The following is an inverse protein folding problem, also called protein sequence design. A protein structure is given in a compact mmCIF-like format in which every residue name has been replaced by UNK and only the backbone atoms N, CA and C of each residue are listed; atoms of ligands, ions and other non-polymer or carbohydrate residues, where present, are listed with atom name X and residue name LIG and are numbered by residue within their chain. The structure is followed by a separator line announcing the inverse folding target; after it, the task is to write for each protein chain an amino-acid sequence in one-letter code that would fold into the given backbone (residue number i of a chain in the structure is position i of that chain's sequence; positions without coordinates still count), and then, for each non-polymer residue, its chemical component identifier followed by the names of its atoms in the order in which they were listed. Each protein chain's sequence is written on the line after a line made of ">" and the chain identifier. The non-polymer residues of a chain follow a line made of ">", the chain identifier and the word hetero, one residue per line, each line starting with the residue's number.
data_IF_841763385165
#
_entry.id   IF_841763385165
#
_cell.length_a   1.000
_cell.length_b   1.000
_cell.length_c   1.000
_cell.angle_alpha   90.00
_cell.angle_beta   90.00
_cell.angle_gamma   90.00
#
_symmetry.space_group_name_H-M   'P 1'
#
loop_
_entity.id
_entity.type
_entity.pdbx_description
1 polymer ?
#
# COMPACT_ATOMS: atom_id res chain seq x y z
N UNK A 1 26.29 -25.90 23.54
CA UNK A 1 25.42 -25.04 22.63
C UNK A 1 24.37 -25.85 22.57
N UNK A 2 23.44 -24.87 22.44
CA UNK A 2 21.98 -25.80 22.55
C UNK A 2 21.05 -25.26 21.20
N UNK A 3 21.20 -26.66 20.36
CA UNK A 3 20.46 -26.21 19.36
C UNK A 3 19.38 -26.26 19.66
N UNK A 4 18.37 -24.33 19.36
CA UNK A 4 16.98 -23.95 19.46
C UNK A 4 17.21 -24.45 18.28
N UNK A 5 15.44 -25.42 18.60
CA UNK A 5 14.48 -25.73 17.02
C UNK A 5 13.79 -24.64 16.51
N UNK A 6 14.53 -24.52 15.74
CA UNK A 6 14.39 -22.70 14.65
C UNK A 6 13.12 -22.64 13.61
N UNK A 7 12.39 -22.97 14.46
CA UNK A 7 10.82 -23.84 13.07
C UNK A 7 9.97 -22.05 13.57
N UNK A 8 10.30 -21.69 11.94
CA UNK A 8 9.46 -20.89 11.90
C UNK A 8 7.93 -21.60 10.84
N UNK A 9 6.71 -21.57 11.72
CA UNK A 9 5.86 -21.93 11.31
C UNK A 9 4.79 -21.11 10.07
N UNK A 10 4.66 -21.47 8.70
CA UNK A 10 3.45 -21.11 7.84
C UNK A 10 2.43 -21.47 8.33
N UNK A 11 1.50 -20.11 7.95
CA UNK A 11 0.18 -20.33 8.63
C UNK A 11 -0.71 -19.52 7.73
N UNK A 12 -1.72 -19.13 7.69
CA UNK A 12 -2.57 -18.59 6.99
C UNK A 12 -2.20 -16.99 7.75
N UNK A 13 -2.38 -15.92 6.51
CA UNK A 13 -2.31 -14.68 6.65
C UNK A 13 -3.57 -14.21 7.84
N UNK A 14 -3.15 -13.42 9.15
CA UNK A 14 -3.62 -13.15 10.30
C UNK A 14 -3.39 -11.63 10.49
N UNK A 15 -4.39 -10.85 9.72
CA UNK A 15 -3.98 -9.06 9.74
C UNK A 15 -4.92 -8.25 11.02
N UNK A 16 -5.81 -9.25 11.17
CA UNK A 16 -6.19 -8.92 12.74
C UNK A 16 -5.37 -9.00 13.79
N UNK A 17 -4.92 -9.92 13.82
CA UNK A 17 -3.75 -10.28 15.05
C UNK A 17 -2.77 -9.22 14.46
N UNK A 18 -1.88 -9.10 13.23
CA UNK A 18 -1.00 -8.24 13.11
C UNK A 18 -1.80 -6.59 13.11
N UNK A 19 -2.81 -6.39 13.28
CA UNK A 19 -3.15 -5.28 13.62
C UNK A 19 -3.26 -4.94 15.29
N UNK A 20 -3.63 -5.92 15.84
CA UNK A 20 -3.57 -6.05 17.40
C UNK A 20 -2.22 -5.62 18.32
N UNK A 21 -1.27 -6.50 17.45
CA UNK A 21 0.17 -6.36 17.78
C UNK A 21 0.70 -4.96 17.67
N UNK A 22 0.41 -4.47 16.40
CA UNK A 22 0.60 -3.13 16.35
C UNK A 22 0.47 -2.16 17.20
N UNK A 23 -1.33 -1.89 17.45
CA UNK A 23 -1.75 -1.51 18.38
C UNK A 23 -1.48 -1.65 20.05
N UNK A 24 -1.22 -2.81 20.53
CA UNK A 24 -0.61 -2.98 21.49
C UNK A 24 0.74 -2.43 21.62
N UNK A 25 1.79 -2.12 20.82
CA UNK A 25 3.03 -1.97 20.75
C UNK A 25 3.24 -0.38 20.51
N UNK A 26 1.97 0.44 20.36
CA UNK A 26 1.61 1.71 20.18
C UNK A 26 1.24 2.09 21.62
N UNK A 27 0.40 1.25 22.23
CA UNK A 27 -0.37 1.87 23.54
C UNK A 27 0.95 1.45 24.63
N UNK A 28 2.39 0.43 24.59
CA UNK A 28 3.03 0.37 24.84
C UNK A 28 4.02 1.23 25.01
N UNK A 29 4.30 2.12 23.91
CA UNK A 29 5.06 3.16 23.46
C UNK A 29 4.23 4.23 24.39
N UNK A 30 3.31 4.99 24.70
CA UNK A 30 2.58 5.77 24.70
C UNK A 30 2.61 5.92 26.42
N UNK A 31 1.85 4.60 27.04
CA UNK A 31 1.91 4.27 28.69
C UNK A 31 3.02 3.49 29.25
N UNK A 32 3.29 2.81 28.44
CA UNK A 32 4.44 1.43 29.71
C UNK A 32 5.70 2.93 29.62
N UNK A 33 6.23 3.01 28.26
CA UNK A 33 7.78 3.46 28.41
C UNK A 33 7.99 4.75 28.48
N UNK A 34 6.43 5.84 28.46
CA UNK A 34 6.24 7.11 28.79
C UNK A 34 6.60 7.06 30.43
N UNK A 35 6.07 6.41 30.99
CA UNK A 35 5.94 6.56 32.72
C UNK A 35 7.13 5.95 33.59
N UNK A 36 7.89 4.94 32.45
CA UNK A 36 9.20 4.29 33.19
C UNK A 36 9.66 5.48 33.94
N UNK A 37 10.39 5.46 34.93
CA UNK A 37 11.76 6.52 35.16
C UNK A 37 12.71 6.68 34.93
N UNK A 38 13.54 7.59 33.93
CA UNK A 38 14.78 7.64 33.14
C UNK A 38 16.12 6.63 34.53
N UNK A 39 15.83 7.02 35.28
CA UNK A 39 17.01 5.83 36.25
C UNK A 39 16.42 4.52 36.03
N UNK A 40 15.84 3.80 35.70
CA UNK A 40 15.42 2.57 35.87
C UNK A 40 15.48 2.22 34.06
N UNK A 41 16.77 2.61 33.78
CA UNK A 41 17.05 2.21 32.25
C UNK A 41 16.92 0.60 31.81
N UNK A 42 17.18 -0.17 32.69
CA UNK A 42 17.22 -1.15 32.29
C UNK A 42 15.35 -2.14 32.28
N UNK A 43 14.79 -1.29 32.52
CA UNK A 43 13.00 -1.49 32.42
C UNK A 43 12.97 -0.41 30.99
N UNK A 44 13.02 0.14 30.96
CA UNK A 44 12.83 1.34 29.44
C UNK A 44 13.51 0.10 27.75
N UNK A 45 14.78 -0.65 28.68
CA UNK A 45 15.52 -1.83 27.21
C UNK A 45 14.25 -2.68 27.13
N UNK A 46 13.76 -3.09 29.02
CA UNK A 46 12.64 -4.71 28.61
C UNK A 46 11.28 -4.02 27.62
N UNK A 47 10.98 -2.92 27.78
CA UNK A 47 9.71 -2.04 27.11
C UNK A 47 10.19 -2.07 25.78
N UNK A 48 11.42 -1.77 25.48
CA UNK A 48 11.32 -1.19 23.66
C UNK A 48 11.85 -2.44 23.68
N UNK A 49 12.64 -3.52 23.82
CA UNK A 49 12.31 -5.07 23.74
C UNK A 49 11.06 -5.78 23.07
N UNK A 50 9.99 -5.37 23.93
CA UNK A 50 8.97 -6.09 24.44
C UNK A 50 7.98 -5.48 23.32
N UNK A 51 8.09 -4.12 22.72
CA UNK A 51 7.61 -3.44 21.38
C UNK A 51 8.26 -3.72 20.14
N UNK A 52 10.09 -4.57 20.08
CA UNK A 52 10.28 -4.51 18.97
C UNK A 52 9.88 -6.16 19.08
N UNK A 53 9.51 -7.39 19.71
CA UNK A 53 9.31 -8.54 19.87
C UNK A 53 7.46 -8.39 19.11
N UNK A 54 6.46 -7.62 19.68
CA UNK A 54 5.41 -7.13 18.91
C UNK A 54 5.31 -6.98 17.55
N UNK A 55 5.77 -5.83 17.10
CA UNK A 55 6.43 -5.60 16.06
C UNK A 55 6.46 -6.51 15.01
N UNK A 56 7.97 -7.14 15.17
CA UNK A 56 8.16 -8.25 14.31
C UNK A 56 7.18 -9.47 14.32
N UNK A 57 6.95 -9.85 15.40
CA UNK A 57 5.84 -10.35 15.68
C UNK A 57 4.48 -10.30 14.58
N UNK A 58 4.09 -9.56 14.54
CA UNK A 58 2.83 -8.53 13.85
C UNK A 58 3.60 -8.55 11.86
N UNK A 59 4.86 -8.72 11.81
CA UNK A 59 5.17 -8.52 10.48
C UNK A 59 4.93 -10.19 10.04
N UNK A 60 5.60 -10.68 10.92
CA UNK A 60 5.65 -12.10 10.76
C UNK A 60 3.96 -12.91 10.09
N UNK A 61 2.67 -12.48 11.63
CA UNK A 61 1.82 -12.91 11.53
C UNK A 61 0.92 -11.86 9.73
N UNK A 62 1.15 -10.46 9.25
CA UNK A 62 1.07 -10.23 8.11
C UNK A 62 1.60 -11.00 7.08
N UNK A 63 2.31 -11.57 7.03
CA UNK A 63 2.84 -12.59 6.16
C UNK A 63 2.52 -14.07 5.81
N UNK A 64 1.65 -13.95 6.89
CA UNK A 64 1.31 -15.58 7.04
C UNK A 64 2.18 -16.97 7.79
N UNK A 65 3.32 -16.18 8.70
CA UNK A 65 4.29 -16.79 9.75
C UNK A 65 3.64 -16.58 10.90
N UNK A 66 4.71 -17.53 11.55
CA UNK A 66 4.67 -17.53 12.93
C UNK A 66 5.76 -17.45 13.65
N UNK A 67 6.02 -17.99 14.59
CA UNK A 67 7.35 -18.58 15.80
C UNK A 67 7.23 -18.11 17.28
N UNK A 68 7.51 -19.03 17.92
CA UNK A 68 7.70 -18.72 19.18
C UNK A 68 9.78 -18.20 19.66
N UNK A 69 10.16 -18.47 18.53
CA UNK A 69 11.85 -18.11 19.14
C UNK A 69 11.77 -16.36 18.99
N UNK A 70 12.47 -15.81 19.68
CA UNK A 70 13.13 -14.29 19.39
C UNK A 70 14.37 -14.12 18.22
N UNK A 71 14.94 -15.57 18.53
CA UNK A 71 15.61 -15.37 17.36
C UNK A 71 15.15 -15.86 16.23
N UNK A 72 14.74 -16.49 16.18
CA UNK A 72 13.61 -16.84 14.83
C UNK A 72 12.98 -15.45 14.26
N UNK A 73 12.53 -14.30 14.96
CA UNK A 73 11.88 -13.29 14.60
C UNK A 73 13.13 -12.48 14.34
N UNK A 74 14.16 -12.26 14.49
CA UNK A 74 15.48 -11.17 14.27
C UNK A 74 15.77 -11.93 12.58
N UNK A 75 16.01 -13.34 12.66
CA UNK A 75 16.39 -14.09 11.70
C UNK A 75 15.09 -13.95 10.33
N UNK A 76 14.05 -13.60 10.33
CA UNK A 76 13.10 -13.42 9.63
C UNK A 76 13.16 -12.11 8.82
N UNK A 77 13.57 -11.02 10.17
CA UNK A 77 14.14 -10.02 9.19
C UNK A 77 14.80 -9.74 8.31
N UNK A 78 15.78 -10.77 8.17
CA UNK A 78 16.82 -10.77 6.91
C UNK A 78 15.89 -10.56 6.01
N UNK A 79 14.61 -11.34 5.33
CA UNK A 79 14.08 -11.20 4.16
C UNK A 79 13.87 -9.84 3.88
N UNK A 80 13.91 -8.67 4.63
CA UNK A 80 13.65 -7.23 4.29
C UNK A 80 15.05 -6.41 3.96
N UNK A 81 14.89 -5.75 2.87
CA UNK A 81 16.04 -4.94 2.69
C UNK A 81 15.57 -4.08 2.93
N UNK A 82 14.57 -3.38 4.03
CA UNK A 82 13.92 -1.94 4.76
C UNK A 82 15.16 -2.32 6.21
N UNK A 83 15.63 -3.42 6.73
CA UNK A 83 16.38 -3.33 7.46
C UNK A 83 17.92 -3.94 7.05
N UNK A 84 19.13 -2.87 7.65
CA UNK A 84 20.48 -3.42 7.59
C UNK A 84 21.00 -3.97 8.55
N UNK A 85 22.20 -4.97 8.20
CA UNK A 85 22.79 -5.56 9.55
C UNK A 85 23.13 -4.98 10.54
N UNK A 86 23.62 -3.86 11.10
CA UNK A 86 23.79 -3.27 12.52
C UNK A 86 22.16 -3.00 12.65
N UNK A 87 21.26 -2.84 12.20
CA UNK A 87 20.07 -3.25 12.93
C UNK A 87 19.62 -4.27 13.46
N UNK A 88 19.81 -5.58 12.71
CA UNK A 88 19.71 -6.72 12.90
C UNK A 88 20.41 -7.40 14.06
N UNK A 89 21.56 -6.78 14.24
CA UNK A 89 22.41 -7.04 15.49
C UNK A 89 22.32 -6.14 16.63
N UNK A 90 21.44 -5.34 16.10
CA UNK A 90 21.37 -4.41 17.94
C UNK A 90 20.13 -5.03 18.16
N UNK A 91 18.86 -5.04 17.17
CA UNK A 91 17.65 -6.12 18.16
C UNK A 91 18.90 -7.55 18.76
N UNK A 92 19.77 -7.94 17.99
CA UNK A 92 19.82 -9.61 18.66
C UNK A 92 20.96 -8.94 19.89
N UNK A 93 21.33 -7.86 20.33
CA UNK A 93 21.86 -7.46 21.63
C UNK A 93 21.42 -6.96 22.30
N UNK A 94 20.08 -6.34 21.88
CA UNK A 94 18.84 -6.04 23.00
C UNK A 94 18.27 -7.13 23.71
N UNK A 95 18.39 -8.65 22.85
CA UNK A 95 17.43 -9.45 23.53
C UNK A 95 18.64 -10.25 23.92
N UNK A 96 19.93 -9.91 23.77
CA UNK A 96 21.08 -10.24 24.81
C UNK A 96 20.99 -9.70 25.85
N UNK A 97 20.70 -8.38 26.04
CA UNK A 97 20.83 -7.37 27.54
C UNK A 97 19.53 -7.80 27.89
N UNK A 98 18.82 -7.86 27.49
CA UNK A 98 17.43 -8.04 28.62
C UNK A 98 17.29 -9.26 28.83
N UNK A 99 17.81 -10.65 28.49
CA UNK A 99 17.99 -11.39 28.86
C UNK A 99 18.93 -11.94 30.25
N UNK A 100 20.09 -10.74 30.24
CA UNK A 100 20.97 -11.14 31.35
C UNK A 100 20.37 -10.09 32.45
N UNK A 101 19.53 -9.15 32.41
CA UNK A 101 18.80 -8.83 33.25
C UNK A 101 17.71 -9.09 33.90
N UNK A 102 16.63 -9.69 33.10
CA UNK A 102 15.61 -11.15 33.25
C UNK A 102 16.08 -12.13 34.25
N UNK A 103 16.86 -12.59 33.65
CA UNK A 103 17.26 -14.28 34.42
C UNK A 103 18.10 -14.04 35.20
N UNK A 104 19.32 -12.96 35.32
CA UNK A 104 20.13 -13.17 35.80
C UNK A 104 20.45 -11.78 36.88
N UNK A 105 19.54 -11.22 36.99
CA UNK A 105 19.43 -9.80 37.56
C UNK A 105 20.60 -8.63 37.24
N UNK A 106 21.67 -9.15 36.18
CA UNK A 106 22.44 -8.17 35.54
C UNK A 106 22.04 -6.59 35.39
N UNK A 107 22.68 -5.84 36.03
CA UNK A 107 22.39 -4.01 35.83
C UNK A 107 23.03 -3.68 34.32
N UNK A 108 23.81 -4.51 33.72
CA UNK A 108 24.26 -4.05 32.47
C UNK A 108 23.38 -3.66 31.35
N UNK A 109 21.99 -4.29 31.37
CA UNK A 109 21.08 -4.07 30.68
C UNK A 109 20.85 -2.81 30.71
N UNK A 110 20.58 -2.38 31.46
CA UNK A 110 20.79 -0.07 31.89
C UNK A 110 21.72 0.53 31.38
N UNK A 111 23.21 0.29 31.93
CA UNK A 111 24.09 0.95 30.97
C UNK A 111 24.14 0.43 29.02
N UNK A 112 23.38 -0.64 28.78
CA UNK A 112 23.14 -0.74 27.27
C UNK A 112 22.42 0.34 26.87
N UNK A 113 21.28 0.36 27.31
CA UNK A 113 20.32 1.24 27.11
C UNK A 113 20.45 2.92 26.80
N UNK A 114 21.00 3.06 27.45
CA UNK A 114 21.80 4.76 28.20
C UNK A 114 22.49 4.56 26.91
N UNK A 115 23.56 4.03 26.43
CA UNK A 115 24.95 3.75 25.36
C UNK A 115 24.16 3.93 23.92
N UNK A 116 22.58 3.70 23.53
CA UNK A 116 22.07 2.98 22.57
C UNK A 116 20.78 3.62 22.35
N UNK A 117 20.36 4.23 23.20
CA UNK A 117 18.62 4.78 23.23
C UNK A 117 17.86 5.42 21.96
N UNK A 118 18.75 6.49 21.52
CA UNK A 118 18.88 6.73 20.31
C UNK A 118 18.93 5.68 19.10
N UNK A 119 19.30 5.42 18.86
CA UNK A 119 19.57 3.61 17.81
C UNK A 119 18.33 2.65 18.01
N UNK A 120 18.00 2.63 18.93
CA UNK A 120 16.79 1.72 19.69
C UNK A 120 15.65 2.43 18.99
N UNK A 121 15.48 3.79 19.34
CA UNK A 121 14.44 4.33 19.08
C UNK A 121 13.81 4.59 17.44
N UNK A 122 14.99 4.54 16.63
CA UNK A 122 15.30 4.67 15.30
C UNK A 122 15.12 3.46 14.62
N UNK A 123 15.26 2.59 15.53
CA UNK A 123 15.43 1.11 15.51
C UNK A 123 13.26 0.93 15.31
N UNK A 124 12.94 1.18 16.17
CA UNK A 124 12.02 0.40 17.17
C UNK A 124 10.60 1.31 15.83
N UNK A 125 10.75 2.64 15.35
CA UNK A 125 10.27 3.35 14.15
C UNK A 125 10.14 3.11 13.37
N UNK A 126 11.22 2.48 13.10
CA UNK A 126 11.67 1.42 11.47
C UNK A 126 10.92 0.37 11.08
N UNK A 127 10.42 -0.32 12.74
CA UNK A 127 9.90 -1.98 12.78
C UNK A 127 8.51 -1.27 12.48
N UNK A 128 7.98 0.28 13.16
CA UNK A 128 6.39 0.59 13.11
C UNK A 128 6.21 0.74 11.47
N UNK A 129 7.00 2.05 11.21
CA UNK A 129 6.52 2.10 9.79
C UNK A 129 6.72 0.78 9.06
N UNK A 130 7.46 -0.10 9.27
CA UNK A 130 7.80 -1.39 7.68
C UNK A 130 6.01 -2.13 8.25
N UNK A 131 5.53 -2.57 9.69
CA UNK A 131 4.49 -3.02 10.20
C UNK A 131 2.90 -2.39 9.33
N UNK A 132 3.30 -1.10 9.65
CA UNK A 132 2.18 0.06 9.18
C UNK A 132 2.57 0.22 7.17
N UNK A 133 3.20 0.16 7.18
CA UNK A 133 3.51 0.29 5.29
C UNK A 133 2.48 -1.18 4.80
N UNK A 134 3.28 -2.21 5.25
CA UNK A 134 2.48 -3.36 4.93
C UNK A 134 0.86 -4.04 5.31
N UNK A 135 0.64 -3.23 6.32
CA UNK A 135 -0.91 -3.40 6.59
C UNK A 135 -1.98 -2.41 5.66
N UNK A 136 -1.62 -1.02 5.55
CA UNK A 136 -2.01 -0.19 4.75
C UNK A 136 -2.10 -0.73 2.89
N UNK A 137 -0.67 -0.87 2.46
CA UNK A 137 -0.56 -1.68 1.21
C UNK A 137 -1.99 -2.53 1.00
N UNK A 138 -1.92 -3.43 2.32
CA UNK A 138 -3.23 -4.56 1.66
C UNK A 138 -4.38 -3.72 1.91
N UNK A 139 -4.76 -2.57 2.73
CA UNK A 139 -5.86 -2.10 1.93
C UNK A 139 -6.04 -1.14 1.06
N UNK A 140 -5.13 -0.38 0.71
CA UNK A 140 -4.85 -0.37 -0.45
C UNK A 140 -5.49 -0.93 -1.96
N UNK A 141 -4.80 -2.42 -1.59
CA UNK A 141 -4.97 -3.79 -2.59
C UNK A 141 -6.71 -3.92 -2.69
N UNK A 142 -6.85 -4.00 -1.74
CA UNK A 142 -8.40 -4.28 -1.56
C UNK A 142 -9.56 -3.31 -2.07
N UNK A 143 -9.41 -2.41 -1.78
CA UNK A 143 -10.24 -0.87 -2.06
C UNK A 143 -10.29 -1.13 -4.02
N UNK A 144 -8.54 -1.07 -4.19
CA UNK A 144 -8.09 -1.01 -5.85
C UNK A 144 -9.27 -1.67 -6.10
N UNK A 145 -9.18 -3.58 -5.63
CA UNK A 145 -9.50 -4.57 -6.14
C UNK A 145 -11.05 -4.75 -6.55
N UNK A 146 -11.82 -3.68 -5.23
CA UNK A 146 -13.10 -3.43 -5.16
C UNK A 146 -13.80 -2.99 -5.91
N UNK A 147 -12.98 -2.05 -6.64
CA UNK A 147 -13.42 -0.89 -7.74
C UNK A 147 -13.28 -1.28 -9.08
N UNK A 148 -11.84 -2.02 -9.75
CA UNK A 148 -11.20 -2.31 -10.91
C UNK A 148 -12.50 -3.82 -10.96
N UNK A 149 -13.02 -4.14 -10.50
CA UNK A 149 -13.76 -5.57 -10.33
C UNK A 149 -15.79 -4.77 -11.26
N UNK A 150 -15.73 -3.35 -11.14
CA UNK A 150 -17.14 -2.82 -11.46
C UNK A 150 -16.58 -2.51 -12.99
N UNK A 151 -17.57 -3.33 -13.80
CA UNK A 151 -17.34 -3.23 -15.45
C UNK A 151 -17.18 -1.58 -15.58
N UNK A 152 -16.55 -1.72 -17.34
CA UNK A 152 -16.35 -0.80 -17.42
C UNK A 152 -17.04 0.11 -18.45
N UNK A 153 -17.86 1.15 -18.71
CA UNK A 153 -18.78 1.84 -19.43
C UNK A 153 -18.72 3.21 -19.18
N UNK A 154 -18.60 4.01 -20.43
CA UNK A 154 -18.74 5.10 -20.74
C UNK A 154 -20.56 5.49 -20.49
N UNK A 155 -20.79 6.22 -19.27
CA UNK A 155 -21.34 6.94 -18.92
C UNK A 155 -21.80 8.58 -18.57
N UNK A 156 -23.46 8.83 -18.04
CA UNK A 156 -23.03 10.40 -17.66
C UNK A 156 -22.25 10.47 -16.65
N UNK A 157 -21.64 11.28 -16.02
CA UNK A 157 -20.97 11.30 -14.73
C UNK A 157 -21.30 12.04 -13.92
N UNK A 158 -21.96 12.15 -12.68
CA UNK A 158 -22.69 13.01 -11.82
C UNK A 158 -21.68 12.67 -10.37
N UNK A 159 -20.80 13.41 -10.08
CA UNK A 159 -20.10 13.38 -9.13
C UNK A 159 -20.55 12.83 -7.57
N UNK A 160 -21.77 13.64 -7.55
CA UNK A 160 -22.56 13.03 -6.38
C UNK A 160 -23.68 12.05 -5.99
N UNK A 161 -23.88 11.21 -7.04
CA UNK A 161 -24.08 10.04 -7.35
C UNK A 161 -23.05 9.16 -6.95
N UNK A 162 -21.93 9.02 -7.01
CA UNK A 162 -20.74 8.22 -7.00
C UNK A 162 -20.81 7.66 -5.55
N UNK A 163 -21.09 6.16 -5.04
CA UNK A 163 -20.87 5.48 -4.49
C UNK A 163 -20.88 3.71 -4.54
N UNK A 164 -20.56 3.42 -3.68
CA UNK A 164 -20.26 1.69 -3.69
C UNK A 164 -21.05 0.77 -4.79
N UNK A 165 -21.92 1.47 -4.48
CA UNK A 165 -23.27 0.52 -5.41
C UNK A 165 -23.45 1.07 -6.88
N UNK A 166 -22.35 1.93 -7.67
CA UNK A 166 -22.74 1.96 -8.73
C UNK A 166 -22.45 0.38 -9.50
N UNK A 167 -23.34 0.48 -10.76
CA UNK A 167 -23.53 -0.69 -11.65
C UNK A 167 -22.17 -1.16 -12.55
N UNK A 168 -21.63 -0.02 -12.91
CA UNK A 168 -20.70 0.53 -14.08
C UNK A 168 -20.09 1.94 -14.12
N UNK A 169 -19.28 1.97 -14.86
CA UNK A 169 -18.14 3.14 -14.73
C UNK A 169 -16.99 3.72 -15.83
N UNK A 170 -16.70 4.66 -16.03
CA UNK A 170 -15.46 4.57 -16.80
C UNK A 170 -14.44 5.10 -15.83
N UNK A 171 -13.34 5.65 -16.43
CA UNK A 171 -12.25 6.59 -15.14
C UNK A 171 -13.10 7.68 -14.45
N UNK A 172 -13.76 8.10 -15.34
CA UNK A 172 -14.25 9.30 -14.19
C UNK A 172 -14.97 8.72 -12.96
N UNK A 173 -15.76 7.62 -12.77
CA UNK A 173 -16.96 6.66 -12.12
C UNK A 173 -15.84 6.30 -11.28
N UNK A 174 -14.68 5.69 -11.60
CA UNK A 174 -14.20 4.31 -11.68
C UNK A 174 -12.97 5.27 -10.09
N UNK A 175 -11.98 5.85 -10.55
CA UNK A 175 -11.63 7.02 -9.70
C UNK A 175 -11.66 7.54 -9.24
N UNK A 176 -13.10 8.37 -9.02
CA UNK A 176 -13.91 8.93 -7.97
C UNK A 176 -14.07 8.02 -6.75
N UNK A 177 -14.88 6.74 -7.17
CA UNK A 177 -14.51 6.13 -5.75
C UNK A 177 -13.52 5.44 -5.40
N UNK A 178 -12.68 5.37 -5.78
CA UNK A 178 -11.57 4.77 -5.68
C UNK A 178 -10.54 6.17 -4.80
N UNK A 179 -10.84 7.01 -4.99
CA UNK A 179 -10.26 8.81 -4.22
C UNK A 179 -11.57 8.90 -3.16
N UNK A 180 -12.67 8.49 -3.13
CA UNK A 180 -13.60 8.92 -1.88
C UNK A 180 -13.01 7.59 -0.91
N UNK A 181 -12.78 6.08 -1.38
CA UNK A 181 -12.64 5.18 -0.29
C UNK A 181 -11.26 4.74 0.27
N UNK A 182 -10.43 5.71 -0.32
CA UNK A 182 -8.73 5.96 0.23
C UNK A 182 -8.82 7.29 0.84
N UNK A 183 -9.47 7.80 1.05
CA UNK A 183 -10.22 8.94 2.11
C UNK A 183 -10.28 8.71 3.42
N UNK A 184 -11.58 7.71 3.17
CA UNK A 184 -12.28 7.58 4.26
C UNK A 184 -11.13 6.39 4.90
N UNK A 185 -10.42 5.70 4.22
CA UNK A 185 -9.07 5.25 5.48
C UNK A 185 -7.92 5.74 5.34
N UNK A 186 -8.08 7.20 5.43
CA UNK A 186 -6.84 8.09 6.05
C UNK A 186 -5.33 7.62 5.04
N UNK A 187 -5.73 7.78 3.99
CA UNK A 187 -4.74 7.48 2.84
C UNK A 187 -4.28 8.91 1.79
N UNK A 188 -3.21 9.48 2.13
CA UNK A 188 -3.15 10.68 1.15
C UNK A 188 -2.78 10.60 0.03
N UNK A 189 -3.98 10.91 -0.54
CA UNK A 189 -4.26 10.90 -2.03
C UNK A 189 -5.14 11.68 -3.06
N UNK A 190 -4.27 11.98 -3.88
CA UNK A 190 -4.85 13.44 -5.30
C UNK A 190 -5.13 12.82 -6.25
N UNK A 191 -5.95 13.87 -6.90
CA UNK A 191 -6.43 13.57 -8.30
C UNK A 191 -5.33 13.84 -9.14
N UNK A 192 -5.18 13.16 -10.19
CA UNK A 192 -4.14 13.14 -11.63
C UNK A 192 -5.16 12.81 -12.80
N UNK A 193 -4.34 14.21 -13.71
CA UNK A 193 -5.29 13.76 -15.10
C UNK A 193 -3.76 13.31 -15.95
N UNK A 194 -4.01 12.19 -16.65
CA UNK A 194 -3.33 11.47 -17.90
C UNK A 194 -3.81 11.86 -19.43
N UNK A 195 -2.85 12.04 -19.92
CA UNK A 195 -2.59 12.78 -21.19
C UNK A 195 -2.32 11.10 -21.99
N UNK A 196 -3.35 10.31 -23.07
CA UNK A 196 -3.30 9.61 -23.57
C UNK A 196 -4.01 8.85 -24.79
N UNK A 197 -3.70 8.22 -26.00
CA UNK A 197 -4.01 8.22 -27.18
C UNK A 197 -4.71 6.86 -27.09
N UNK A 198 -6.05 7.05 -27.50
CA UNK A 198 -6.86 5.60 -27.98
C UNK A 198 -6.00 5.06 -29.15
N UNK A 199 -5.43 5.57 -30.29
CA UNK A 199 -4.62 4.65 -30.98
C UNK A 199 -3.42 3.18 -30.11
N UNK A 200 -3.27 3.88 -28.72
CA UNK A 200 -2.38 2.70 -28.03
C UNK A 200 -3.06 1.50 -27.77
N UNK A 201 -4.16 1.56 -28.09
CA UNK A 201 -5.33 0.56 -27.70
C UNK A 201 -5.60 -0.57 -28.83
N UNK A 202 -5.93 -1.56 -28.53
CA UNK A 202 -6.30 -2.64 -29.98
C UNK A 202 -7.98 -2.39 -30.34
N UNK A 203 -7.88 -1.44 -30.73
CA UNK A 203 -9.37 -0.97 -30.94
C UNK A 203 -9.22 -0.75 -32.00
N UNK A 204 -10.79 -1.65 -32.73
CA UNK A 204 -11.15 -1.56 -33.96
C UNK A 204 -11.02 -0.18 -34.69
N UNK A 205 -10.18 -0.30 -36.10
CA UNK A 205 -10.31 1.19 -36.99
C UNK A 205 -11.43 1.73 -36.89
N UNK A 206 -12.60 1.04 -36.96
CA UNK A 206 -13.81 1.92 -37.43
C UNK A 206 -13.59 2.68 -36.55
N UNK A 207 -14.07 2.03 -35.01
CA UNK A 207 -14.57 3.05 -33.59
C UNK A 207 -13.53 4.27 -33.77
N UNK A 208 -11.76 4.36 -34.14
CA UNK A 208 -11.39 5.28 -34.17
C UNK A 208 -11.30 6.32 -35.67
N UNK A 209 -12.14 5.58 -36.46
CA UNK A 209 -12.96 6.69 -37.54
C UNK A 209 -13.86 7.50 -37.18
N UNK A 210 -14.50 7.51 -35.89
CA UNK A 210 -15.85 8.22 -35.63
C UNK A 210 -14.52 9.26 -35.25
N UNK A 211 -13.84 9.42 -34.01
CA UNK A 211 -12.86 10.58 -33.72
C UNK A 211 -12.05 11.68 -34.64
N UNK A 212 -12.95 11.83 -35.66
CA UNK A 212 -11.96 12.60 -37.14
C UNK A 212 -11.48 14.28 -36.71
N UNK A 213 -12.56 14.53 -36.06
CA UNK A 213 -12.51 16.01 -35.82
C UNK A 213 -12.56 16.40 -34.50
N UNK A 214 -12.16 15.12 -33.08
CA UNK A 214 -11.96 15.33 -31.92
C UNK A 214 -10.34 14.71 -31.96
N UNK A 215 -10.05 13.88 -32.46
CA UNK A 215 -8.66 13.95 -32.76
C UNK A 215 -9.23 12.19 -31.77
N UNK A 216 -7.59 11.34 -31.36
CA UNK A 216 -7.43 10.43 -30.77
C UNK A 216 -6.64 10.51 -29.03
N UNK A 217 -6.45 11.80 -28.97
CA UNK A 217 -5.63 12.41 -28.23
C UNK A 217 -6.25 12.75 -27.02
N UNK A 218 -6.42 12.07 -25.98
CA UNK A 218 -7.82 12.31 -24.66
C UNK A 218 -7.25 12.37 -23.20
N UNK A 219 -8.11 12.83 -22.54
CA UNK A 219 -7.29 13.01 -21.05
C UNK A 219 -8.10 12.16 -20.22
N UNK A 220 -7.79 11.71 -19.27
CA UNK A 220 -7.95 10.67 -18.48
C UNK A 220 -7.98 11.24 -16.94
N UNK A 221 -9.02 10.10 -15.91
CA UNK A 221 -8.83 10.62 -14.20
C UNK A 221 -8.30 9.53 -14.13
N UNK A 222 -6.93 9.86 -13.46
CA UNK A 222 -6.58 8.78 -12.52
C UNK A 222 -6.44 9.14 -11.03
N UNK A 223 -5.71 8.68 -10.02
CA UNK A 223 -5.48 8.66 -8.68
C UNK A 223 -3.39 8.99 -7.96
N UNK A 224 -3.13 9.64 -7.91
CA UNK A 224 -2.27 9.06 -7.07
C UNK A 224 -2.23 8.93 -5.49
N UNK A 225 -1.21 7.81 -5.26
CA UNK A 225 -1.71 7.20 -3.42
C UNK A 225 -0.16 7.59 -2.99
N UNK A 226 -0.04 8.38 -1.38
CA UNK A 226 1.60 8.64 -0.66
C UNK A 226 1.65 6.75 0.12
N UNK A 227 2.62 6.47 -0.89
CA UNK A 227 3.12 4.99 0.16
C UNK A 227 4.51 5.41 0.27
N UNK A 228 5.07 4.78 1.61
CA UNK A 228 6.32 4.72 2.18
C UNK A 228 6.71 6.65 1.80
N UNK A 229 6.29 7.29 1.60
CA UNK A 229 6.71 8.92 1.34
C UNK A 229 6.69 9.41 -0.53
N UNK A 230 6.56 8.40 -0.46
CA UNK A 230 6.48 8.25 -2.65
C UNK A 230 4.45 8.33 -3.08
N UNK A 231 5.01 8.52 -4.05
CA UNK A 231 3.35 8.93 -4.73
C UNK A 231 3.38 7.99 -5.37
N UNK A 232 2.59 7.54 -5.72
CA UNK A 232 2.42 5.61 -6.74
C UNK A 232 1.03 6.19 -7.45
N UNK A 233 1.07 5.78 -9.23
CA UNK A 233 -0.14 6.12 -9.72
C UNK A 233 -0.85 4.83 -9.71
N UNK A 234 -2.53 4.89 -9.53
CA UNK A 234 -3.16 4.02 -9.15
C UNK A 234 -4.11 4.80 -10.15
N UNK A 235 -4.61 3.00 -11.11
CA UNK A 235 -5.49 3.34 -12.50
C UNK A 235 -6.67 1.47 -12.21
N UNK A 236 -7.76 2.55 -12.01
CA UNK A 236 -8.29 0.92 -11.56
C UNK A 236 -9.46 0.81 -13.24
N UNK A 237 -9.18 1.64 -14.16
CA UNK A 237 -10.31 2.12 -15.43
C UNK A 237 -10.90 0.26 -15.73
N UNK A 238 -9.37 -0.61 -16.20
CA UNK A 238 -9.82 -1.64 -16.98
C UNK A 238 -10.28 -2.56 -15.97
N UNK A 239 -11.60 -3.25 -16.28
CA UNK A 239 -12.24 -4.42 -15.03
C UNK A 239 -11.00 -5.48 -15.93
N UNK A 240 -11.24 -6.73 -15.42
CA UNK A 240 -10.27 -8.30 -15.85
C UNK A 240 -11.07 -8.50 -17.16
N UNK A 241 -12.13 -8.20 -17.49
CA UNK A 241 -12.54 -9.35 -18.47
C UNK A 241 -11.98 -8.41 -19.54
N UNK A 242 -11.69 -6.92 -19.87
CA UNK A 242 -10.91 -6.43 -20.85
C UNK A 242 -9.41 -6.82 -21.56
N UNK A 243 -9.50 -7.72 -20.96
CA UNK A 243 -7.76 -8.39 -20.68
C UNK A 243 -7.86 -9.43 -22.55
N UNK A 244 -9.00 -9.69 -22.18
CA UNK A 244 -9.31 -10.39 -23.51
C UNK A 244 -9.17 -9.47 -24.64
N UNK A 245 -9.91 -8.20 -24.49
CA UNK A 245 -9.85 -6.98 -25.82
C UNK A 245 -8.53 -6.70 -25.92
N UNK A 246 -7.41 -6.33 -25.08
CA UNK A 246 -6.11 -6.15 -25.66
C UNK A 246 -6.05 -4.81 -24.91
N UNK A 247 -6.73 -4.99 -23.31
CA UNK A 247 -6.13 -3.69 -22.64
C UNK A 247 -5.54 -3.72 -21.37
N UNK A 248 -4.67 -2.87 -21.19
CA UNK A 248 -3.44 -3.01 -20.14
C UNK A 248 -4.65 -3.22 -19.04
N UNK A 249 -4.38 -4.47 -18.37
CA UNK A 249 -5.23 -5.01 -16.99
C UNK A 249 -4.32 -4.86 -15.95
N UNK A 250 -4.51 -4.78 -14.96
CA UNK A 250 -3.54 -4.79 -14.04
C UNK A 250 -3.95 -6.10 -13.00
N UNK A 251 -3.27 -7.11 -13.31
CA UNK A 251 -4.64 -8.43 -12.74
C UNK A 251 -3.51 -8.46 -11.54
N UNK A 252 -2.55 -8.81 -10.86
CA UNK A 252 -1.57 -8.29 -9.75
C UNK A 252 -1.41 -7.00 -9.71
N UNK A 253 -1.59 -6.91 -8.50
CA UNK A 253 -0.45 -5.71 -7.81
C UNK A 253 0.06 -5.78 -6.21
N UNK A 254 0.66 -5.34 -6.19
CA UNK A 254 1.33 -5.01 -4.55
C UNK A 254 1.38 -4.13 -4.02
N UNK A 255 0.74 -2.98 -4.11
CA UNK A 255 0.04 -2.46 -3.17
C UNK A 255 1.13 -1.24 -3.00
N UNK A 256 2.38 -1.10 -4.01
CA UNK A 256 3.84 -0.55 -3.34
C UNK A 256 4.53 -0.17 -5.05
N UNK A 257 3.97 -0.49 -6.23
CA UNK A 257 4.03 0.35 -7.53
C UNK A 257 3.32 0.66 -7.60
N UNK A 258 3.26 1.52 -9.09
CA UNK A 258 2.35 2.13 -10.02
C UNK A 258 1.42 1.04 -10.46
N UNK A 259 0.15 1.25 -11.06
CA UNK A 259 -0.33 -0.26 -11.81
C UNK A 259 -0.17 0.01 -13.05
N UNK A 260 -0.52 -0.95 -14.14
CA UNK A 260 -1.01 -0.71 -15.29
C UNK A 260 -1.65 0.75 -15.41
N UNK A 261 -1.52 1.33 -16.69
CA UNK A 261 -2.18 2.78 -16.82
C UNK A 261 -3.34 2.54 -18.01
N UNK A 262 -4.08 3.77 -17.96
CA UNK A 262 -5.02 3.83 -19.09
C UNK A 262 -4.47 3.08 -20.89
N UNK A 263 -2.98 3.30 -20.74
CA UNK A 263 -2.49 2.89 -21.89
C UNK A 263 -0.98 2.11 -22.43
N UNK A 264 -0.36 1.64 -22.85
CA UNK A 264 0.88 1.19 -22.67
C UNK A 264 1.84 2.33 -23.26
N UNK A 265 0.94 3.12 -24.20
CA UNK A 265 2.12 4.40 -25.02
C UNK A 265 2.36 5.54 -24.07
N UNK A 266 2.85 6.21 -24.62
CA UNK A 266 3.37 7.67 -23.85
C UNK A 266 2.27 8.45 -23.12
N UNK A 267 2.64 8.33 -22.25
CA UNK A 267 1.78 8.90 -21.16
C UNK A 267 2.24 10.41 -20.43
N UNK A 268 1.39 11.28 -20.42
CA UNK A 268 1.93 12.68 -19.65
C UNK A 268 0.79 13.03 -18.43
N UNK A 269 1.67 13.35 -17.26
CA UNK A 269 1.13 13.24 -15.96
C UNK A 269 0.97 14.67 -15.18
N UNK A 270 -0.36 15.19 -15.08
CA UNK A 270 -0.55 16.27 -14.21
C UNK A 270 -1.35 15.99 -13.23
N UNK A 271 -0.95 17.23 -12.50
CA UNK A 271 -2.25 17.53 -10.98
C UNK A 271 -3.10 17.69 -11.70
N UNK A 272 -4.30 17.33 -11.24
CA UNK A 272 -5.48 17.63 -11.76
C UNK A 272 -5.88 18.96 -11.27
N UNK A 273 -5.69 19.72 -10.28
CA UNK A 273 -5.73 21.47 -9.59
C UNK A 273 -4.83 22.41 -10.77
N UNK A 274 -4.06 21.60 -11.30
CA UNK A 274 -3.33 22.54 -12.35
C UNK A 274 -3.16 22.01 -13.90
N UNK A 275 -4.27 21.51 -14.08
CA UNK A 275 -3.92 20.33 -15.67
C UNK A 275 -5.56 21.99 -16.24
N UNK A 276 -5.10 22.51 -17.37
CA UNK A 276 -5.82 22.98 -17.82
C UNK A 276 -5.87 22.51 -19.56
N UNK A 277 -6.79 21.84 -19.76
CA UNK A 277 -7.22 21.04 -20.71
C UNK A 277 -7.10 21.81 -21.97
N UNK A 278 -6.21 21.53 -23.16
CA UNK A 278 -6.04 22.10 -24.26
C UNK A 278 -6.57 21.34 -25.43
N UNK A 279 -6.90 20.32 -25.01
CA UNK A 279 -7.32 18.92 -25.56
C UNK A 279 -9.39 19.37 -25.82
N UNK A 280 -9.57 19.54 -27.50
CA UNK A 280 -10.99 20.06 -27.93
C UNK A 280 -11.52 18.51 -28.07
N UNK A 281 -12.73 18.43 -27.70
CA UNK A 281 -13.36 17.29 -28.17
C UNK A 281 -15.12 17.36 -28.35
N UNK A 282 -14.86 17.04 -30.26
CA UNK A 282 -16.30 17.31 -30.41
C UNK A 282 -17.61 16.47 -29.91
N UNK A 283 -18.51 17.18 -29.34
CA UNK A 283 -19.63 16.13 -28.21
C UNK A 283 -20.30 15.18 -29.32
N UNK A 284 -20.44 15.26 -30.19
CA UNK A 284 -21.48 14.47 -30.95
C UNK A 284 -20.77 13.55 -31.30
N UNK A 285 -19.57 13.62 -31.91
CA UNK A 285 -18.24 11.79 -32.24
C UNK A 285 -18.07 11.56 -31.10
N UNK A 286 -18.25 12.48 -29.41
CA UNK A 286 -17.72 11.50 -28.04
C UNK A 286 -18.65 10.71 -27.86
N UNK A 287 -19.92 11.35 -28.02
CA UNK A 287 -21.07 10.53 -27.68
C UNK A 287 -21.04 9.26 -28.28
N UNK A 288 -21.59 9.39 -29.97
CA UNK A 288 -21.34 8.67 -30.72
C UNK A 288 -20.23 7.42 -30.49
N UNK A 289 -19.18 7.50 -30.20
CA UNK A 289 -17.75 7.01 -30.05
C UNK A 289 -18.04 6.07 -28.85
N UNK A 290 -18.87 6.68 -27.52
CA UNK A 290 -18.69 6.31 -26.53
C UNK A 290 -19.78 5.02 -26.57
N UNK A 291 -20.89 5.33 -27.12
CA UNK A 291 -22.26 4.25 -27.64
C UNK A 291 -21.36 2.94 -28.61
N UNK A 292 -20.70 3.59 -29.59
CA UNK A 292 -20.07 2.18 -30.17
C UNK A 292 -18.91 1.68 -29.42
N UNK A 293 -18.28 1.98 -28.48
CA UNK A 293 -17.38 1.41 -27.61
C UNK A 293 -17.79 0.63 -26.57
N UNK A 294 -18.72 1.29 -26.56
CA UNK A 294 -19.58 0.33 -25.31
C UNK A 294 -20.35 -0.61 -25.74
N UNK A 295 -20.70 -1.00 -26.76
CA UNK A 295 -21.49 -1.88 -27.56
C UNK A 295 -20.37 -3.08 -28.40
N UNK A 296 -19.55 -2.64 -28.49
CA UNK A 296 -17.86 -3.52 -28.83
C UNK A 296 -17.50 -4.06 -27.39
N UNK A 297 -17.77 -2.99 -26.34
CA UNK A 297 -17.08 -3.78 -24.96
C UNK A 297 -18.15 -4.91 -24.75
N UNK A 298 -19.42 -4.91 -24.79
CA UNK A 298 -20.10 -5.61 -24.05
C UNK A 298 -20.22 -7.52 -24.36
N UNK A 299 -20.10 -8.04 -23.66
CA UNK A 299 -19.36 -9.31 -23.67
C UNK A 299 -20.16 -10.09 -25.04
#
# INVERSE_FOLDING_TARGET
>A
MEKYDSEIFKISKDEERAKDLLDMAKERMEFAIKYVPKDMSYRLLQEYYEVAVQLMTSIMYADGYKTLSHISLIEYLKSYNELNNHELEMLDRMRKARHGTVYYGRKDGGNFFLNHENEIKILINKLNDLVESKLKSKILMELFKKVQIIPYQVSKFVKEEINESIKYGDCRHKSELLFQLLNKNKFEVKRIKVIFDWKDLQLPKELLLILKKSGTIWNHDGIAVKINKEWIKVDCTWNLELKSKGFPVTEYWDGKSDTLQVTKGKLQFYDSDKFESKIKVDKEEAHKFADELNKWLAP
#
